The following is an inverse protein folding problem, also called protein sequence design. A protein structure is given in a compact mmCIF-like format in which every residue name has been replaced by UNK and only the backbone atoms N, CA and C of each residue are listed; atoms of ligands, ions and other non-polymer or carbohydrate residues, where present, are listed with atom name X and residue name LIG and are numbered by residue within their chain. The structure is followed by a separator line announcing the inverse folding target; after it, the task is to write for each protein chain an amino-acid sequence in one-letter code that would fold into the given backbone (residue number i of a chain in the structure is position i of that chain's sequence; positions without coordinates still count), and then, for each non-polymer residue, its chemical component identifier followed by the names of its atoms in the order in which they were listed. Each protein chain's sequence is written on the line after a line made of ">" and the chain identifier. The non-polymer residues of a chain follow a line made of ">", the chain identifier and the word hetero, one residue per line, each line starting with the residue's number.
data_IF_582441625076
#
_entry.id   IF_582441625076
#
_cell.length_a   1.000
_cell.length_b   1.000
_cell.length_c   1.000
_cell.angle_alpha   90.00
_cell.angle_beta   90.00
_cell.angle_gamma   90.00
#
_symmetry.space_group_name_H-M   'P 1'
#
loop_
_entity.id
_entity.type
_entity.pdbx_description
1 polymer ?
#
# COMPACT_ATOMS: atom_id res chain seq x y z
N UNK A 1 -90.38 -43.25 -16.43
CA UNK A 1 -90.57 -44.97 -16.07
C UNK A 1 -88.73 -45.68 -15.81
N UNK A 2 -88.65 -46.21 -14.57
CA UNK A 2 -87.35 -46.74 -14.37
C UNK A 2 -85.56 -46.45 -14.62
N UNK A 3 -85.35 -46.63 -13.08
CA UNK A 3 -84.37 -47.55 -12.34
C UNK A 3 -83.41 -47.68 -12.77
N UNK A 4 -82.06 -46.83 -11.89
CA UNK A 4 -80.91 -47.79 -11.04
C UNK A 4 -79.83 -48.54 -12.13
N UNK A 5 -78.57 -47.56 -11.08
CA UNK A 5 -77.35 -48.43 -10.85
C UNK A 5 -75.94 -48.79 -11.82
N UNK A 6 -75.27 -48.80 -11.93
CA UNK A 6 -74.29 -48.34 -10.74
C UNK A 6 -72.77 -47.52 -10.68
N UNK A 7 -72.18 -47.86 -9.22
CA UNK A 7 -71.28 -47.48 -8.54
C UNK A 7 -69.93 -47.37 -9.50
N UNK A 8 -68.91 -46.08 -9.17
CA UNK A 8 -67.60 -47.10 -8.55
C UNK A 8 -67.16 -45.43 -8.26
N UNK A 9 -66.61 -44.97 -6.64
CA UNK A 9 -66.25 -44.37 -6.57
C UNK A 9 -64.23 -44.41 -6.38
N UNK A 10 -63.39 -43.45 -6.79
CA UNK A 10 -61.83 -43.42 -5.98
C UNK A 10 -61.57 -42.29 -6.23
N UNK A 11 -61.27 -41.30 -4.57
CA UNK A 11 -60.68 -39.84 -4.67
C UNK A 11 -58.91 -40.21 -3.79
N UNK A 12 -58.48 -39.48 -4.79
CA UNK A 12 -57.03 -39.64 -4.70
C UNK A 12 -56.35 -38.12 -4.31
N UNK A 13 -55.92 -38.00 -2.31
CA UNK A 13 -55.33 -37.36 -1.92
C UNK A 13 -54.17 -37.30 -2.07
N UNK A 14 -53.12 -36.48 -2.62
CA UNK A 14 -51.69 -36.86 -2.53
C UNK A 14 -51.24 -35.92 -1.50
N UNK A 15 -50.42 -36.18 -0.37
CA UNK A 15 -49.99 -35.10 0.78
C UNK A 15 -48.41 -35.28 0.47
N UNK A 16 -48.50 -33.83 0.63
CA UNK A 16 -46.76 -33.59 0.66
C UNK A 16 -46.07 -34.22 2.10
N UNK A 17 -45.06 -34.82 1.48
CA UNK A 17 -43.48 -35.06 2.16
C UNK A 17 -42.66 -34.64 1.83
N UNK A 18 -42.10 -33.47 2.97
CA UNK A 18 -40.63 -32.95 3.17
C UNK A 18 -39.43 -33.81 3.27
N UNK A 19 -39.05 -33.89 2.56
CA UNK A 19 -37.68 -34.78 2.77
C UNK A 19 -36.51 -34.01 2.83
N UNK A 20 -35.79 -33.87 4.12
CA UNK A 20 -34.86 -33.06 4.43
C UNK A 20 -33.54 -34.38 4.41
N UNK A 21 -32.64 -34.08 3.52
CA UNK A 21 -31.54 -34.54 2.84
C UNK A 21 -30.44 -34.15 3.66
N UNK A 22 -29.52 -35.09 4.57
CA UNK A 22 -28.30 -34.80 5.49
C UNK A 22 -27.25 -34.25 4.20
N UNK A 23 -26.88 -32.80 4.04
CA UNK A 23 -25.92 -31.88 3.72
C UNK A 23 -24.71 -32.72 4.24
N UNK A 24 -23.79 -33.70 3.73
CA UNK A 24 -22.55 -34.28 3.66
C UNK A 24 -21.43 -32.95 3.80
N UNK A 25 -21.31 -32.30 4.59
CA UNK A 25 -19.79 -31.57 4.45
C UNK A 25 -18.42 -31.68 4.38
N UNK A 26 -18.41 -32.69 2.59
CA UNK A 26 -16.93 -32.48 2.60
C UNK A 26 -15.99 -31.56 2.81
N UNK A 27 -15.62 -30.93 3.83
CA UNK A 27 -14.30 -29.80 4.04
C UNK A 27 -13.29 -30.30 2.90
N UNK A 28 -12.76 -29.77 2.16
CA UNK A 28 -11.87 -29.89 1.45
C UNK A 28 -10.98 -29.08 2.39
N UNK A 29 -9.59 -29.62 2.35
CA UNK A 29 -8.79 -28.74 3.36
C UNK A 29 -8.55 -27.51 2.25
N UNK A 30 -8.29 -26.14 3.11
CA UNK A 30 -7.74 -25.19 2.41
C UNK A 30 -6.55 -25.40 1.91
N UNK A 31 -6.51 -25.59 0.93
CA UNK A 31 -5.00 -25.35 0.52
C UNK A 31 -4.86 -24.08 1.06
N UNK A 32 -3.55 -23.68 1.41
CA UNK A 32 -3.08 -22.83 1.84
C UNK A 32 -3.07 -21.65 0.54
N UNK A 33 -2.82 -20.00 0.36
CA UNK A 33 -1.99 -20.06 -1.24
C UNK A 33 -0.95 -20.59 -0.98
N UNK A 34 -0.24 -20.79 -2.01
CA UNK A 34 0.75 -21.61 -1.94
C UNK A 34 1.83 -20.30 -2.24
N UNK A 35 2.32 -20.33 -1.12
CA UNK A 35 3.68 -18.87 -0.61
C UNK A 35 4.09 -19.20 -2.08
N UNK A 36 4.70 -17.95 -3.19
CA UNK A 36 5.39 -18.31 -3.77
C UNK A 36 6.81 -17.74 -3.45
N UNK A 37 7.68 -18.82 -3.40
CA UNK A 37 9.04 -18.81 -2.79
C UNK A 37 9.79 -17.33 -3.01
N UNK A 38 10.54 -16.73 -2.72
CA UNK A 38 11.39 -15.73 -3.44
C UNK A 38 12.30 -15.30 -4.27
N UNK A 39 12.03 -16.56 -5.14
CA UNK A 39 13.00 -17.15 -6.33
C UNK A 39 12.26 -17.17 -7.31
N UNK A 40 10.86 -17.11 -7.47
CA UNK A 40 10.70 -17.09 -8.96
C UNK A 40 9.99 -15.83 -9.62
N UNK A 41 10.68 -15.01 -11.07
CA UNK A 41 10.11 -14.04 -10.83
C UNK A 41 8.81 -13.74 -11.36
N UNK A 42 8.35 -12.54 -10.73
CA UNK A 42 6.94 -12.17 -10.77
C UNK A 42 6.65 -11.99 -12.07
N UNK A 43 5.48 -12.97 -12.91
CA UNK A 43 4.95 -13.16 -14.04
C UNK A 43 3.89 -11.52 -13.43
N UNK A 44 4.39 -10.45 -14.27
CA UNK A 44 3.26 -9.70 -14.33
C UNK A 44 2.82 -9.06 -16.32
N UNK A 45 1.76 -9.18 -16.65
CA UNK A 45 1.02 -9.08 -17.94
C UNK A 45 0.31 -7.54 -17.76
N UNK A 46 0.11 -7.14 -18.90
CA UNK A 46 -1.05 -6.03 -19.10
C UNK A 46 -1.88 -6.24 -19.79
N UNK A 47 -2.90 -7.20 -18.85
CA UNK A 47 -3.95 -7.19 -19.90
C UNK A 47 -5.29 -6.35 -20.57
N UNK A 48 -5.87 -6.03 -21.73
CA UNK A 48 -6.88 -4.89 -21.91
C UNK A 48 -7.55 -5.43 -23.43
N UNK A 49 -7.98 -4.37 -23.83
CA UNK A 49 -8.55 -4.51 -24.98
C UNK A 49 -7.78 -4.26 -26.53
N UNK A 50 -6.61 -3.51 -25.87
CA UNK A 50 -5.32 -3.21 -27.07
C UNK A 50 -4.61 -4.61 -27.59
N UNK A 51 -4.62 -5.85 -26.95
CA UNK A 51 -3.19 -7.03 -27.51
C UNK A 51 -3.85 -7.84 -28.70
N UNK A 52 -5.20 -7.57 -28.95
CA UNK A 52 -5.86 -8.48 -30.21
C UNK A 52 -5.96 -7.31 -31.20
N UNK A 53 -5.68 -6.24 -31.58
CA UNK A 53 -5.38 -4.85 -32.43
C UNK A 53 -3.89 -5.27 -32.93
N UNK A 54 -2.96 -5.61 -31.48
CA UNK A 54 -1.28 -5.65 -32.22
C UNK A 54 -0.59 -6.73 -32.66
N UNK A 55 -1.66 -7.72 -32.48
CA UNK A 55 -1.57 -9.31 -32.98
C UNK A 55 -1.04 -10.18 -32.08
N UNK A 56 -1.03 -9.54 -30.52
CA UNK A 56 -0.16 -10.41 -29.55
C UNK A 56 -1.14 -11.22 -29.10
N UNK A 57 -2.56 -11.50 -29.24
CA UNK A 57 -3.34 -12.46 -28.65
C UNK A 57 -4.79 -11.86 -28.18
N UNK A 58 -5.23 -12.66 -27.24
CA UNK A 58 -6.57 -12.51 -27.01
C UNK A 58 -6.92 -11.10 -26.37
N UNK A 59 -7.66 -11.06 -26.09
CA UNK A 59 -7.90 -9.41 -25.12
C UNK A 59 -8.65 -9.72 -23.75
N UNK A 60 -8.12 -8.84 -22.90
CA UNK A 60 -8.83 -9.33 -21.34
C UNK A 60 -7.96 -10.66 -21.10
N UNK A 61 -6.80 -11.26 -21.60
CA UNK A 61 -6.43 -12.56 -21.00
C UNK A 61 -5.10 -12.23 -20.26
N UNK A 62 -5.20 -11.99 -18.35
CA UNK A 62 -3.84 -11.98 -17.94
C UNK A 62 -2.99 -13.19 -18.18
N UNK A 63 -3.16 -14.13 -19.04
CA UNK A 63 -2.17 -15.74 -19.19
C UNK A 63 -2.01 -15.36 -20.09
N UNK A 64 -1.64 -14.56 -20.88
CA UNK A 64 -1.03 -14.20 -22.01
C UNK A 64 0.29 -13.27 -21.98
N UNK A 65 1.44 -14.57 -22.05
CA UNK A 65 2.57 -14.52 -22.43
C UNK A 65 3.54 -13.47 -23.62
N UNK A 66 2.85 -12.95 -24.47
CA UNK A 66 3.20 -11.98 -25.38
C UNK A 66 3.12 -10.72 -24.85
N UNK A 67 2.48 -10.60 -23.75
CA UNK A 67 2.28 -9.15 -22.96
C UNK A 67 3.04 -8.97 -21.51
N UNK A 68 3.63 -9.94 -21.65
CA UNK A 68 4.85 -10.53 -19.93
C UNK A 68 5.82 -8.85 -19.88
N UNK A 69 5.27 -8.21 -18.90
CA UNK A 69 6.58 -7.16 -18.75
C UNK A 69 7.71 -7.82 -17.86
N UNK A 70 8.79 -7.13 -17.90
CA UNK A 70 10.33 -7.70 -17.27
C UNK A 70 10.69 -6.41 -16.18
N UNK A 71 11.32 -6.60 -14.91
CA UNK A 71 12.00 -5.35 -15.11
C UNK A 71 13.89 -5.68 -14.54
N UNK A 72 13.88 -5.56 -15.91
CA UNK A 72 15.21 -6.09 -16.76
C UNK A 72 16.47 -5.22 -15.77
N UNK A 73 16.14 -4.09 -14.78
CA UNK A 73 17.40 -2.92 -14.26
C UNK A 73 16.80 -2.94 -12.69
N UNK A 74 15.90 -3.68 -12.36
CA UNK A 74 15.83 -4.06 -10.86
C UNK A 74 15.49 -3.01 -9.66
N UNK A 75 14.56 -2.02 -10.94
CA UNK A 75 14.48 -0.93 -10.43
C UNK A 75 12.72 -1.00 -9.41
N UNK A 76 12.45 -1.90 -9.68
CA UNK A 76 11.44 -2.81 -8.44
C UNK A 76 9.83 -2.13 -9.89
N UNK A 77 9.96 -1.38 -10.73
CA UNK A 77 9.06 -1.04 -11.51
C UNK A 77 9.02 -2.03 -13.28
N UNK A 78 7.78 -2.76 -13.74
CA UNK A 78 7.92 -3.66 -14.80
C UNK A 78 7.16 -3.19 -15.70
N UNK A 79 7.72 -3.36 -17.16
CA UNK A 79 7.93 -2.76 -18.21
C UNK A 79 7.45 -3.78 -19.10
N UNK A 80 6.79 -3.74 -20.33
CA UNK A 80 6.15 -3.92 -21.60
C UNK A 80 6.48 -2.85 -22.18
N UNK A 81 6.94 -3.14 -23.37
CA UNK A 81 7.30 -2.24 -24.57
C UNK A 81 6.42 -2.62 -25.78
N UNK A 82 6.00 -2.01 -26.81
CA UNK A 82 5.52 -2.76 -28.47
C UNK A 82 5.17 -0.78 -28.94
N UNK A 83 5.30 -1.54 -30.60
CA UNK A 83 5.11 -0.63 -31.41
C UNK A 83 4.25 -0.83 -32.54
N UNK A 84 3.06 -1.91 -32.13
CA UNK A 84 2.91 -2.71 -33.00
C UNK A 84 0.87 -2.22 -32.89
N UNK A 85 0.50 -1.28 -31.33
CA UNK A 85 -0.56 -0.98 -31.53
C UNK A 85 -1.17 0.20 -32.38
N UNK A 86 -1.88 -0.24 -32.77
CA UNK A 86 -2.70 0.85 -33.83
C UNK A 86 -2.92 2.07 -33.01
N UNK A 87 -3.90 3.22 -33.63
CA UNK A 87 -3.77 4.32 -33.44
C UNK A 87 -5.71 4.03 -33.17
N UNK A 88 -5.23 4.62 -31.68
CA UNK A 88 -7.37 4.67 -31.04
C UNK A 88 -7.18 4.37 -29.87
N UNK A 89 -8.17 4.50 -28.91
CA UNK A 89 -8.54 4.68 -27.30
C UNK A 89 -8.48 2.85 -27.26
N UNK A 90 -8.26 2.67 -25.46
CA UNK A 90 -7.78 1.24 -24.83
C UNK A 90 -7.47 1.96 -23.56
N UNK A 91 -7.99 0.56 -22.76
CA UNK A 91 -7.98 0.38 -21.36
C UNK A 91 -7.07 -1.17 -21.15
N UNK A 92 -6.32 -0.73 -20.16
CA UNK A 92 -5.49 -2.29 -19.68
C UNK A 92 -5.82 -1.92 -17.92
N UNK A 93 -5.41 -3.35 -17.40
CA UNK A 93 -4.80 -3.46 -15.99
C UNK A 93 -3.33 -4.01 -15.79
N UNK A 94 -3.01 -3.69 -14.89
CA UNK A 94 -1.81 -4.52 -14.69
C UNK A 94 -2.04 -5.90 -13.83
N UNK A 95 -1.64 -7.15 -14.13
CA UNK A 95 -2.35 -7.91 -13.52
C UNK A 95 -0.56 -9.22 -13.21
N UNK A 96 -1.15 -9.70 -11.95
CA UNK A 96 0.16 -10.89 -11.51
C UNK A 96 0.03 -11.72 -11.32
N UNK A 97 0.41 -13.21 -11.66
CA UNK A 97 0.27 -14.33 -11.41
C UNK A 97 -0.15 -15.05 -12.89
N UNK A 98 -0.64 -14.13 -13.57
CA UNK A 98 -1.39 -14.83 -14.69
C UNK A 98 -2.83 -14.77 -14.49
N UNK A 99 -3.68 -14.74 -13.55
CA UNK A 99 -5.03 -14.04 -13.20
C UNK A 99 -5.13 -13.18 -12.98
N UNK A 100 -6.83 -13.06 -13.01
CA UNK A 100 -7.52 -11.56 -11.75
C UNK A 100 -7.11 -11.97 -10.93
N UNK A 101 -6.52 -12.82 -9.70
CA UNK A 101 -6.66 -12.95 -8.12
C UNK A 101 -5.89 -11.44 -7.56
N UNK A 102 -4.86 -11.22 -8.41
CA UNK A 102 -3.78 -9.87 -8.14
C UNK A 102 -3.88 -8.99 -9.44
N UNK A 103 -5.14 -7.36 -9.37
CA UNK A 103 -5.03 -6.88 -10.83
C UNK A 103 -4.89 -5.17 -10.19
N UNK A 104 -4.66 -4.68 -11.00
CA UNK A 104 -4.39 -3.11 -10.66
C UNK A 104 -4.68 -2.34 -11.54
N UNK A 105 -5.97 -1.26 -11.35
CA UNK A 105 -5.97 -0.07 -12.19
C UNK A 105 -5.39 0.79 -12.34
N UNK A 106 -6.60 1.97 -12.37
CA UNK A 106 -6.05 3.79 -11.72
C UNK A 106 -5.60 3.91 -10.59
N UNK A 107 -4.53 4.68 -10.88
CA UNK A 107 -4.29 5.09 -9.20
C UNK A 107 -3.41 3.75 -8.58
N UNK A 108 -3.34 2.84 -8.98
CA UNK A 108 -3.07 1.38 -8.33
C UNK A 108 -3.92 0.90 -7.16
N UNK A 109 -5.91 0.74 -7.80
CA UNK A 109 -6.79 0.57 -7.22
C UNK A 109 -7.22 -0.76 -7.41
N UNK A 110 -6.19 -1.91 -6.63
CA UNK A 110 -6.90 -3.56 -6.60
C UNK A 110 -8.26 -3.82 -6.24
N UNK A 111 -8.97 -2.83 -5.79
CA UNK A 111 -10.04 -3.63 -5.48
C UNK A 111 -11.37 -3.71 -6.43
N UNK A 112 -12.21 -5.29 -6.32
CA UNK A 112 -12.88 -5.77 -7.06
C UNK A 112 -13.90 -4.92 -7.62
N UNK A 113 -13.41 -4.29 -9.28
CA UNK A 113 -14.25 -3.23 -9.77
C UNK A 113 -13.36 -1.91 -9.83
N UNK A 114 -12.32 -2.26 -9.80
CA UNK A 114 -11.33 -0.60 -9.87
C UNK A 114 -11.64 -0.54 -10.98
N UNK A 115 -11.53 0.51 -11.20
CA UNK A 115 -11.47 1.38 -13.11
C UNK A 115 -9.94 0.81 -13.50
N UNK A 116 -10.51 0.53 -14.94
CA UNK A 116 -9.47 0.18 -15.88
C UNK A 116 -8.36 1.73 -16.46
N UNK A 117 -7.29 1.46 -16.50
CA UNK A 117 -6.59 2.25 -16.92
C UNK A 117 -6.68 2.64 -18.70
N UNK A 118 -7.48 3.86 -18.97
CA UNK A 118 -7.67 4.66 -20.10
C UNK A 118 -5.92 5.24 -20.85
N UNK A 119 -6.41 4.53 -21.92
CA UNK A 119 -4.82 5.04 -22.75
C UNK A 119 -5.18 5.76 -24.58
N UNK A 120 -4.88 6.03 -25.42
CA UNK A 120 -4.68 6.47 -26.52
C UNK A 120 -3.76 7.06 -27.35
N UNK A 121 -3.60 6.45 -27.90
CA UNK A 121 -2.27 6.04 -28.62
C UNK A 121 -2.18 6.85 -30.17
N UNK A 122 -1.62 7.68 -31.25
CA UNK A 122 -1.33 8.10 -32.58
C UNK A 122 -1.02 6.28 -33.54
N UNK A 123 -0.86 5.47 -32.37
CA UNK A 123 0.17 4.69 -33.54
C UNK A 123 1.46 5.04 -33.20
N UNK A 124 2.52 3.84 -32.68
CA UNK A 124 3.61 3.62 -32.79
C UNK A 124 4.04 3.66 -31.59
N UNK A 125 5.24 3.94 -30.49
CA UNK A 125 5.49 3.35 -29.34
C UNK A 125 4.87 3.35 -28.02
N UNK A 126 4.56 2.26 -27.36
CA UNK A 126 3.39 2.51 -26.13
C UNK A 126 4.22 1.78 -25.31
N UNK A 127 4.74 2.12 -24.20
CA UNK A 127 5.47 1.83 -23.23
C UNK A 127 4.23 1.70 -21.24
N UNK A 128 4.58 0.40 -21.15
CA UNK A 128 2.87 -0.08 -19.95
C UNK A 128 4.34 -0.36 -19.01
N UNK A 129 3.98 0.32 -17.87
CA UNK A 129 4.39 0.16 -16.39
C UNK A 129 3.42 -0.36 -15.38
N UNK A 130 3.86 -1.19 -14.70
CA UNK A 130 3.76 -1.50 -12.76
C UNK A 130 4.79 -1.50 -11.64
N UNK A 131 4.40 -0.54 -11.20
CA UNK A 131 5.08 -0.07 -9.95
C UNK A 131 4.91 -1.09 -8.69
N UNK A 132 5.77 -2.13 -8.20
CA UNK A 132 5.38 -2.83 -7.17
C UNK A 132 6.26 -1.95 -5.95
N UNK A 133 7.48 -1.68 -5.92
CA UNK A 133 8.27 -1.37 -5.13
C UNK A 133 8.18 -0.66 -3.98
N UNK A 134 7.65 0.70 -4.85
CA UNK A 134 6.71 1.23 -3.76
C UNK A 134 5.60 1.21 -2.85
N UNK A 135 5.34 0.20 -3.38
CA UNK A 135 3.77 -0.07 -2.62
C UNK A 135 2.33 0.00 -2.95
N UNK A 136 2.77 1.20 -3.28
CA UNK A 136 1.25 2.01 -4.35
C UNK A 136 0.61 0.71 -5.58
N UNK A 137 1.20 -0.08 -6.11
CA UNK A 137 0.80 -0.43 -7.14
C UNK A 137 0.80 -0.04 -8.15
N UNK A 138 1.08 1.36 -8.61
CA UNK A 138 0.90 2.53 -9.56
C UNK A 138 0.81 1.21 -11.12
N UNK A 139 0.00 1.88 -11.39
CA UNK A 139 -0.10 1.91 -13.06
C UNK A 139 -0.04 2.92 -14.14
N UNK A 140 0.59 3.05 -14.89
CA UNK A 140 0.60 3.86 -16.18
C UNK A 140 1.30 3.22 -17.57
N UNK A 141 0.44 3.96 -18.45
CA UNK A 141 1.19 3.97 -19.73
C UNK A 141 1.56 5.33 -20.64
N UNK A 142 2.95 5.47 -21.30
CA UNK A 142 3.05 6.26 -22.46
C UNK A 142 2.63 6.03 -23.85
N UNK A 143 1.92 6.81 -24.46
CA UNK A 143 2.37 8.31 -24.12
C UNK A 143 1.42 9.30 -23.06
N UNK A 144 0.39 8.91 -22.34
CA UNK A 144 -0.79 9.35 -22.13
C UNK A 144 0.47 9.90 -20.40
N UNK A 145 0.69 9.17 -19.53
CA UNK A 145 1.26 9.94 -18.84
C UNK A 145 2.73 10.34 -18.71
N UNK A 146 3.08 11.39 -18.09
CA UNK A 146 4.77 11.69 -18.16
C UNK A 146 4.99 10.56 -16.84
N UNK A 147 6.34 10.07 -16.97
CA UNK A 147 6.88 9.62 -15.99
C UNK A 147 7.72 10.71 -15.65
N UNK A 148 8.01 11.34 -14.54
CA UNK A 148 9.14 12.07 -14.00
C UNK A 148 9.84 11.09 -12.80
N UNK A 149 10.87 11.24 -13.30
CA UNK A 149 12.31 10.30 -11.91
C UNK A 149 12.91 11.39 -11.31
N UNK A 150 13.20 11.32 -9.88
CA UNK A 150 14.01 12.10 -8.86
C UNK A 150 15.50 11.57 -9.41
N UNK A 151 16.25 11.71 -10.25
CA UNK A 151 17.47 11.49 -10.76
C UNK A 151 18.77 12.03 -9.98
N UNK A 152 19.59 11.65 -8.49
CA UNK A 152 20.89 12.03 -8.06
C UNK A 152 21.86 11.21 -7.51
N UNK A 153 22.42 12.09 -6.72
CA UNK A 153 23.71 10.99 -6.16
C UNK A 153 23.65 10.07 -4.79
N UNK A 154 22.06 10.68 -4.61
CA UNK A 154 21.35 10.19 -3.15
C UNK A 154 20.94 8.63 -3.67
N UNK A 155 20.75 8.27 -4.71
CA UNK A 155 19.81 7.19 -5.29
C UNK A 155 20.21 5.93 -4.95
N UNK A 156 22.18 6.00 -4.79
CA UNK A 156 22.59 4.46 -4.27
C UNK A 156 22.66 4.16 -2.90
N UNK A 157 22.06 5.34 -2.60
CA UNK A 157 22.59 5.35 -0.70
C UNK A 157 20.91 4.76 -0.38
N UNK A 158 19.47 4.48 -1.37
CA UNK A 158 19.01 4.24 -1.09
C UNK A 158 18.40 2.95 -2.04
N UNK A 159 18.97 2.53 -2.72
CA UNK A 159 19.14 1.38 -3.65
C UNK A 159 18.36 1.21 -5.35
N UNK A 160 18.78 2.28 -5.23
CA UNK A 160 18.53 3.00 -6.83
C UNK A 160 19.78 2.97 -7.48
N UNK A 161 19.76 3.42 -8.80
CA UNK A 161 21.47 4.17 -9.75
C UNK A 161 21.61 5.16 -9.51
N UNK A 162 22.18 6.17 -9.11
CA UNK A 162 22.97 7.45 -9.87
C UNK A 162 23.48 7.79 -10.79
N UNK A 163 22.42 9.08 -10.50
CA UNK A 163 21.83 9.60 -12.11
C UNK A 163 21.47 8.80 -13.15
N UNK A 164 20.41 7.88 -13.11
CA UNK A 164 19.96 7.07 -13.97
C UNK A 164 18.68 7.55 -14.45
N UNK A 165 18.26 8.18 -15.31
CA UNK A 165 16.85 8.73 -15.71
C UNK A 165 15.91 6.98 -16.22
N UNK A 166 16.34 6.12 -16.44
CA UNK A 166 15.33 5.10 -16.15
C UNK A 166 15.25 3.94 -15.52
N UNK A 167 16.17 4.55 -13.97
CA UNK A 167 15.63 4.01 -12.69
C UNK A 167 14.81 4.33 -12.35
N UNK A 168 13.55 3.68 -12.31
CA UNK A 168 12.01 4.07 -11.93
C UNK A 168 12.02 3.99 -10.03
N UNK A 169 12.72 3.65 -9.40
CA UNK A 169 12.64 3.43 -8.09
C UNK A 169 12.01 4.86 -7.45
N UNK A 170 12.81 5.73 -8.40
CA UNK A 170 12.15 7.27 -7.75
C UNK A 170 11.16 7.58 -8.83
N UNK A 171 10.41 7.35 -9.13
CA UNK A 171 9.30 7.79 -9.82
C UNK A 171 8.66 8.54 -9.50
N UNK A 172 7.94 9.43 -9.45
CA UNK A 172 7.24 10.81 -9.02
C UNK A 172 5.93 9.91 -9.72
N UNK A 173 5.09 10.48 -8.86
CA UNK A 173 3.36 10.22 -8.89
C UNK A 173 2.69 11.13 -8.38
N UNK A 174 1.31 11.63 -9.23
CA UNK A 174 0.51 12.45 -9.26
C UNK A 174 -0.91 11.79 -8.86
N UNK A 175 -1.49 10.81 -8.41
CA UNK A 175 -2.21 10.39 -7.57
C UNK A 175 -4.13 11.13 -7.49
N UNK A 176 -3.54 12.49 -6.85
CA UNK A 176 -4.68 13.77 -6.88
C UNK A 176 -5.03 13.88 -8.20
N UNK A 177 -4.29 14.33 -8.88
CA UNK A 177 -4.43 14.79 -10.12
C UNK A 177 -4.21 16.41 -10.51
N UNK A 178 -3.21 16.75 -9.29
CA UNK A 178 -3.52 18.47 -9.20
C UNK A 178 -2.09 18.61 -10.65
N UNK A 179 -1.25 18.10 -10.76
CA UNK A 179 -0.59 18.11 -11.86
C UNK A 179 1.05 17.96 -11.25
N UNK A 180 1.01 18.02 -9.66
CA UNK A 180 2.23 18.25 -8.92
C UNK A 180 2.92 16.69 -8.68
N UNK A 181 3.39 16.09 -9.16
CA UNK A 181 4.67 14.75 -9.27
C UNK A 181 5.12 15.18 -8.03
N UNK A 182 5.32 14.01 -6.70
CA UNK A 182 5.59 13.59 -5.61
C UNK A 182 6.35 12.41 -5.88
N UNK A 183 7.53 12.32 -4.93
CA UNK A 183 8.46 11.02 -4.68
C UNK A 183 8.41 11.27 -3.15
N UNK A 184 8.62 10.11 -2.04
CA UNK A 184 9.33 10.36 -0.70
C UNK A 184 10.62 9.26 -0.85
N UNK A 185 11.73 9.64 -0.64
CA UNK A 185 12.82 9.10 -0.59
C UNK A 185 12.79 8.97 1.40
N UNK A 186 12.50 7.53 1.55
CA UNK A 186 13.38 6.51 3.16
C UNK A 186 14.60 6.69 3.60
N UNK A 187 14.70 6.93 4.79
CA UNK A 187 16.00 6.97 5.30
C UNK A 187 17.21 7.00 4.66
N UNK A 188 17.50 8.42 3.73
CA UNK A 188 18.48 9.18 2.91
C UNK A 188 19.42 9.06 4.53
N UNK A 189 21.00 8.72 3.97
CA UNK A 189 21.97 9.20 5.27
C UNK A 189 22.06 10.34 4.78
N UNK A 190 22.72 10.79 6.02
CA UNK A 190 23.25 12.15 6.46
C UNK A 190 24.05 12.28 5.43
N UNK A 191 24.47 13.57 4.86
CA UNK A 191 25.50 14.57 3.72
C UNK A 191 25.27 15.37 3.09
N UNK A 192 25.61 15.71 2.35
CA UNK A 192 25.38 16.85 1.11
C UNK A 192 25.25 16.04 0.03
N UNK A 193 24.08 16.22 -1.18
CA UNK A 193 23.21 15.52 -2.15
C UNK A 193 23.26 16.47 -3.08
N UNK A 194 23.32 15.66 -4.38
CA UNK A 194 22.16 16.62 -5.42
C UNK A 194 21.64 15.87 -6.13
N UNK A 195 20.53 16.73 -6.54
CA UNK A 195 19.19 16.02 -7.30
C UNK A 195 19.32 16.96 -8.63
N UNK A 196 18.27 16.14 -10.06
CA UNK A 196 17.33 17.29 -10.89
C UNK A 196 16.01 15.90 -10.72
N UNK A 197 15.35 16.32 -11.56
CA UNK A 197 13.86 15.46 -12.52
C UNK A 197 14.17 15.34 -14.19
N UNK A 198 14.19 14.17 -14.05
CA UNK A 198 14.61 13.41 -15.43
C UNK A 198 12.92 13.04 -15.89
N UNK A 199 12.57 13.72 -17.08
CA UNK A 199 11.43 13.20 -17.64
C UNK A 199 11.45 12.25 -18.40
N UNK A 200 10.68 11.35 -18.22
CA UNK A 200 10.61 10.09 -19.76
C UNK A 200 11.40 9.12 -19.65
N UNK A 201 12.29 8.51 -18.80
CA UNK A 201 13.55 7.66 -18.36
C UNK A 201 14.25 7.76 -19.21
N UNK A 202 14.61 9.04 -20.10
CA UNK A 202 15.96 9.90 -20.68
C UNK A 202 16.26 11.36 -20.10
N UNK A 203 17.60 12.17 -20.73
CA UNK A 203 18.06 13.19 -20.51
C UNK A 203 17.31 14.21 -21.22
N UNK A 204 16.60 13.60 -22.27
CA UNK A 204 16.01 14.85 -23.42
C UNK A 204 15.41 16.02 -22.78
N UNK A 205 14.47 15.60 -21.65
CA UNK A 205 13.67 16.56 -20.86
C UNK A 205 14.44 16.69 -19.29
N UNK A 206 14.95 17.48 -18.66
CA UNK A 206 15.19 17.86 -17.32
C UNK A 206 15.14 18.97 -16.57
N UNK A 207 14.43 19.33 -15.33
CA UNK A 207 14.06 20.21 -14.36
C UNK A 207 15.33 20.27 -13.30
N UNK A 208 16.01 21.39 -12.52
CA UNK A 208 16.25 22.72 -13.25
C UNK A 208 17.27 22.40 -14.26
N UNK A 209 18.08 23.36 -15.41
CA UNK A 209 18.84 23.08 -15.95
C UNK A 209 19.80 22.75 -15.20
N UNK A 210 20.32 23.47 -13.90
CA UNK A 210 21.32 22.98 -13.10
C UNK A 210 21.30 21.66 -12.00
N UNK A 211 22.12 21.44 -11.50
CA UNK A 211 21.54 20.13 -10.27
C UNK A 211 21.12 21.44 -9.43
N UNK A 212 20.14 20.54 -7.98
CA UNK A 212 19.58 21.75 -6.78
C UNK A 212 20.78 20.41 -5.79
N UNK A 213 21.37 21.20 -4.50
CA UNK A 213 22.12 20.48 -3.31
C UNK A 213 20.99 20.74 -2.66
N UNK A 214 20.87 19.53 -1.51
CA UNK A 214 20.35 19.68 -0.50
C UNK A 214 21.60 18.88 0.56
N UNK A 215 20.93 18.91 1.72
CA UNK A 215 21.42 18.11 2.73
C UNK A 215 20.67 17.51 3.62
N UNK A 216 20.94 16.27 4.37
CA UNK A 216 20.42 15.80 5.17
C UNK A 216 21.54 15.76 6.70
N UNK A 217 20.59 16.33 8.01
CA UNK A 217 21.52 16.15 8.99
C UNK A 217 21.41 14.58 9.60
N UNK A 218 22.71 15.04 10.26
CA UNK A 218 22.55 13.69 11.30
C UNK A 218 21.51 12.61 11.63
N UNK A 219 21.96 11.54 11.49
CA UNK A 219 20.58 10.51 11.72
C UNK A 219 19.78 10.09 10.37
N UNK A 220 20.42 10.61 9.39
CA UNK A 220 19.52 10.84 8.31
C UNK A 220 18.05 11.30 8.01
N UNK A 221 17.44 11.12 7.11
CA UNK A 221 15.52 11.81 7.13
C UNK A 221 15.57 10.92 5.78
N UNK A 222 14.02 11.30 5.88
CA UNK A 222 12.81 11.30 4.94
C UNK A 222 13.09 12.43 3.99
N UNK A 223 13.12 12.32 2.81
CA UNK A 223 12.70 13.82 1.37
C UNK A 223 11.96 13.06 0.86
N UNK A 224 10.97 13.94 0.94
CA UNK A 224 9.49 14.61 -0.22
C UNK A 224 10.33 15.41 -1.37
N UNK A 225 9.92 14.87 -2.32
CA UNK A 225 10.80 16.04 -3.79
C UNK A 225 9.00 16.08 -4.43
N UNK A 226 9.32 17.01 -5.12
CA UNK A 226 7.75 17.42 -5.61
C UNK A 226 8.64 18.57 -6.86
N UNK A 227 7.45 18.32 -8.42
CA UNK A 227 7.96 18.41 -9.35
C UNK A 227 6.35 18.88 -10.06
N UNK A 228 6.21 20.78 -10.32
CA UNK A 228 4.87 20.76 -10.86
C UNK A 228 4.93 20.44 -12.11
N UNK A 229 4.19 20.15 -12.78
CA UNK A 229 4.45 19.43 -14.86
C UNK A 229 3.76 20.71 -15.29
N UNK A 230 3.95 22.05 -15.00
CA UNK A 230 2.98 22.81 -15.50
C UNK A 230 3.92 24.28 -15.55
N UNK A 231 4.20 24.16 -14.68
CA UNK A 231 5.79 25.56 -14.22
C UNK A 231 7.16 25.09 -14.11
N UNK A 232 7.73 23.97 -13.96
CA UNK A 232 9.00 22.93 -14.08
C UNK A 232 9.39 23.35 -12.81
N UNK A 233 8.57 23.78 -11.48
CA UNK A 233 9.44 24.01 -10.54
C UNK A 233 9.79 22.73 -9.80
N UNK A 234 10.46 22.53 -9.30
CA UNK A 234 11.53 21.25 -8.69
C UNK A 234 11.58 21.48 -7.17
N UNK A 235 11.25 21.19 -5.99
CA UNK A 235 11.89 21.37 -4.70
C UNK A 235 11.60 20.04 -4.17
N UNK A 236 12.02 20.32 -2.40
CA UNK A 236 12.26 19.17 -1.73
C UNK A 236 12.01 19.78 -0.25
N UNK A 237 11.71 19.03 0.68
CA UNK A 237 11.42 18.85 2.01
C UNK A 237 12.31 18.01 2.41
N UNK A 238 12.79 18.06 3.70
CA UNK A 238 13.95 17.36 4.33
C UNK A 238 12.94 16.90 5.71
N UNK A 239 13.11 16.10 6.07
CA UNK A 239 12.09 15.35 7.32
C UNK A 239 13.10 14.38 8.28
N UNK A 240 13.67 15.47 8.93
CA UNK A 240 15.21 14.49 9.78
C UNK A 240 14.50 13.33 10.62
N UNK A 241 14.92 12.04 10.79
CA UNK A 241 14.96 11.06 11.69
C UNK A 241 15.12 11.51 13.09
N UNK A 242 13.87 11.32 13.85
CA UNK A 242 13.41 11.15 15.18
C UNK A 242 15.07 11.14 16.09
N UNK A 243 15.51 11.69 16.96
CA UNK A 243 16.91 11.12 17.48
C UNK A 243 16.37 9.88 18.06
N UNK A 244 17.47 8.67 18.06
CA UNK A 244 17.04 7.49 18.79
C UNK A 244 16.67 7.91 20.96
N UNK A 245 15.46 7.32 21.22
CA UNK A 245 14.90 7.46 22.02
C UNK A 245 15.88 7.24 23.16
N UNK A 246 17.14 7.01 23.40
CA UNK A 246 18.32 7.01 24.29
C UNK A 246 18.74 8.60 24.59
N UNK A 247 19.09 9.07 23.35
CA UNK A 247 19.04 10.51 22.98
C UNK A 247 18.40 11.58 23.45
N UNK A 248 17.23 11.01 23.87
CA UNK A 248 16.00 11.54 24.69
C UNK A 248 16.19 11.41 26.09
N UNK A 249 16.69 10.30 26.86
CA UNK A 249 16.94 9.96 27.95
C UNK A 249 17.72 11.19 28.79
N UNK A 250 16.87 11.73 29.35
CA UNK A 250 18.01 12.87 30.40
C UNK A 250 17.88 12.07 31.61
N UNK A 251 19.10 11.99 32.30
CA UNK A 251 19.39 11.61 33.68
C UNK A 251 18.41 12.29 34.58
N UNK A 252 17.27 11.06 35.76
CA UNK A 252 16.46 11.40 36.38
C UNK A 252 16.80 12.97 36.87
N UNK A 253 15.74 14.07 37.37
CA UNK A 253 16.20 14.88 38.37
C UNK A 253 16.03 14.38 39.93
N UNK A 254 16.94 13.87 40.08
CA UNK A 254 17.55 13.58 41.31
C UNK A 254 17.49 14.95 42.29
N UNK A 255 16.54 15.29 42.98
CA UNK A 255 16.79 16.26 43.99
C UNK A 255 17.34 15.54 45.15
N UNK A 256 18.61 16.54 45.60
CA UNK A 256 19.08 15.85 47.06
C UNK A 256 17.69 15.20 48.00
N UNK A 257 18.00 13.84 48.54
CA UNK A 257 17.54 13.59 49.57
C UNK A 257 16.85 14.78 50.38
N UNK A 258 15.78 15.49 50.94
CA UNK A 258 15.57 16.02 51.43
C UNK A 258 14.52 15.47 52.29
N UNK A 259 15.14 15.27 54.07
CA UNK A 259 13.90 15.54 55.24
C UNK A 259 12.95 15.59 55.18
N UNK A 260 12.40 15.68 54.05
CA UNK A 260 10.72 15.96 54.40
C UNK A 260 9.82 14.94 54.03
N UNK A 261 9.53 15.25 55.39
CA UNK A 261 8.53 14.50 56.08
C UNK A 261 7.24 14.74 55.33
N UNK A 262 6.74 13.42 54.45
CA UNK A 262 5.43 13.37 53.26
C UNK A 262 4.60 13.44 54.20
N UNK A 263 3.61 14.30 54.79
CA UNK A 263 2.41 14.30 55.32
C UNK A 263 1.17 13.49 54.32
N UNK A 264 1.14 12.74 53.91
CA UNK A 264 -0.13 11.55 53.21
C UNK A 264 -1.51 12.21 54.30
N UNK A 265 -1.91 13.75 54.04
CA UNK A 265 -3.10 13.77 54.50
C UNK A 265 -4.26 12.62 53.95
N UNK A 266 -4.15 11.33 54.42
CA UNK A 266 -5.59 10.34 54.15
C UNK A 266 -7.19 11.42 54.03
N UNK A 267 -8.12 11.99 54.01
CA UNK A 267 -8.70 12.45 54.29
C UNK A 267 -9.81 11.38 54.83
N UNK A 268 -9.64 11.27 56.17
CA UNK A 268 -11.17 10.72 56.50
C UNK A 268 -12.39 10.90 55.61
N UNK A 269 -12.65 10.01 54.94
CA UNK A 269 -13.74 9.72 54.06
C UNK A 269 -15.06 9.73 54.27
N UNK A 270 -15.57 10.00 55.73
CA UNK A 270 -17.02 9.33 56.42
C UNK A 270 -17.67 10.67 57.00
N UNK A 271 -18.01 11.46 56.47
CA UNK A 271 -19.44 12.56 55.78
C UNK A 271 -20.22 10.84 55.14
N UNK A 272 -20.74 10.30 56.95
CA UNK A 272 -21.47 8.95 55.71
C UNK A 272 -22.56 8.43 56.91
N UNK A 273 -22.55 8.74 58.26
CA UNK A 273 -23.81 8.16 58.91
C UNK A 273 -24.04 6.55 59.62
N UNK A 274 -22.80 6.28 59.30
CA UNK A 274 -22.38 4.89 60.04
C UNK A 274 -21.15 4.92 61.60
N UNK A 275 -21.48 4.79 62.43
CA UNK A 275 -20.67 4.87 63.18
C UNK A 275 -19.44 3.60 63.37
N UNK A 276 -20.02 2.56 62.86
CA UNK A 276 -19.43 1.33 63.05
C UNK A 276 -18.13 1.14 62.14
N UNK A 277 -17.54 2.04 61.44
CA UNK A 277 -16.04 1.77 60.49
C UNK A 277 -15.27 3.18 60.85
N UNK A 278 -15.67 4.44 61.93
CA UNK A 278 -14.52 5.16 62.56
C UNK A 278 -13.66 4.69 63.25
N UNK A 279 -13.67 3.31 63.65
CA UNK A 279 -12.59 2.78 64.34
C UNK A 279 -12.37 1.63 62.87
N UNK A 280 -11.14 1.96 62.12
CA UNK A 280 -10.48 1.41 61.36
C UNK A 280 -9.72 -0.12 61.73
N UNK A 281 -10.24 -0.73 60.69
CA UNK A 281 -10.26 -2.49 61.49
C UNK A 281 -9.04 -2.93 62.43
N UNK A 282 -8.38 -2.07 62.65
CA UNK A 282 -7.33 -2.21 63.45
C UNK A 282 -7.61 -1.65 64.98
N UNK A 283 -8.25 -1.91 65.76
CA UNK A 283 -8.06 -1.43 67.52
C UNK A 283 -6.60 -0.40 67.52
N UNK A 284 -6.31 0.19 68.07
CA UNK A 284 -4.14 1.05 67.60
C UNK A 284 -4.18 0.40 68.74
N UNK A 285 -2.63 0.23 68.72
CA UNK A 285 -2.22 -0.81 70.13
C UNK A 285 -0.31 -0.18 69.51
N UNK A 286 0.23 -0.55 70.67
CA UNK A 286 1.55 -0.16 70.39
C UNK A 286 2.19 -0.44 69.14
N UNK A 287 3.00 0.57 69.29
CA UNK A 287 4.27 0.03 68.03
C UNK A 287 4.67 -1.63 67.74
N UNK A 288 5.09 -2.08 68.53
CA UNK A 288 5.42 -3.35 68.64
C UNK A 288 4.40 -4.29 67.89
N UNK A 289 3.30 -3.93 68.26
CA UNK A 289 2.02 -5.04 68.31
C UNK A 289 1.27 -4.63 66.62
N UNK A 290 1.31 -2.91 66.11
CA UNK A 290 0.77 -2.54 64.80
C UNK A 290 1.77 -2.54 63.37
N UNK A 291 2.73 -2.29 64.05
CA UNK A 291 4.39 -2.01 63.05
C UNK A 291 4.00 -0.44 62.59
N UNK A 292 3.30 0.62 63.11
CA UNK A 292 2.88 1.82 62.38
C UNK A 292 3.29 2.80 64.22
N UNK A 293 3.83 3.99 63.76
CA UNK A 293 3.57 4.66 64.83
C UNK A 293 2.16 5.75 64.72
#
# INVERSE_FOLDING_TARGET
>A
MRRQSRMSLILIIALLASAILPMVSNAAPLASPAAQGEDDPLLVTFPGNWPSAAGLGGDWDPGNLNIQANDSNNDGVWKFVTDAIPAGSYEFKATVGGTWDEAYGVNGDGTPGSPNVPFTTDGGMVNFYYDRDSGDNFVASRPVYTIPAVVGDFLEAIGGANWSPDNLRSWMKDPDGDGVYTFIAENVPEGDWQYKVALNESWDVSYPQENIHFSVPAGGASVTFSYDGVTHEVSQVVSPAAPPDEDLVRPAIQKPIQDNVMYFALPDRMWNADPSNDEGAAPGGTLAETGFL
#
